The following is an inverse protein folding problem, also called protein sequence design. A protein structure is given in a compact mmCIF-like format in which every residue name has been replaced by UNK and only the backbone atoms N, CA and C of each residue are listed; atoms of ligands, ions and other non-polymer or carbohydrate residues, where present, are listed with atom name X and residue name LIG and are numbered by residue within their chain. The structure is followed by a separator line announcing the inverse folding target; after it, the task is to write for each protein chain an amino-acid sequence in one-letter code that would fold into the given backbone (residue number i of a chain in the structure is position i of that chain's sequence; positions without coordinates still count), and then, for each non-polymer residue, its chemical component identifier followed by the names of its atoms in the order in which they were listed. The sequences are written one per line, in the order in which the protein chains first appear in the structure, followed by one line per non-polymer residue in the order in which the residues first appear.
data_IF_070124188628
#
_entry.id   IF_070124188628
#
_cell.length_a   1.000
_cell.length_b   1.000
_cell.length_c   1.000
_cell.angle_alpha   90.00
_cell.angle_beta   90.00
_cell.angle_gamma   90.00
#
_symmetry.space_group_name_H-M   'P 1'
#
loop_
_entity.id
_entity.type
_entity.pdbx_description
1 polymer ?
#
# COMPACT_ATOMS: atom_id res chain seq x y z
N UNK A 1 8.04 -38.52 -13.87
CA UNK A 1 6.71 -37.20 -13.54
C UNK A 1 7.20 -36.55 -12.67
N UNK A 2 7.63 -35.10 -13.38
CA UNK A 2 8.65 -34.24 -12.69
C UNK A 2 7.29 -33.00 -11.77
N UNK A 3 7.21 -33.10 -10.96
CA UNK A 3 6.62 -32.02 -9.83
C UNK A 3 6.93 -31.03 -9.83
N UNK A 4 6.71 -30.25 -10.59
CA UNK A 4 7.72 -29.19 -10.76
C UNK A 4 6.98 -28.54 -9.67
N UNK A 5 7.54 -27.39 -8.48
CA UNK A 5 7.52 -26.85 -7.51
C UNK A 5 6.31 -25.83 -7.41
N UNK A 6 5.10 -26.06 -7.61
CA UNK A 6 3.84 -24.65 -7.66
C UNK A 6 3.71 -23.81 -6.79
N UNK A 7 4.31 -23.83 -5.89
CA UNK A 7 4.19 -22.92 -4.62
C UNK A 7 5.31 -22.21 -4.73
N UNK A 8 6.56 -21.85 -5.63
CA UNK A 8 7.44 -20.61 -5.80
C UNK A 8 6.69 -20.23 -6.96
N UNK A 9 5.58 -20.53 -7.85
CA UNK A 9 5.37 -19.92 -9.29
C UNK A 9 3.80 -18.89 -8.56
N UNK A 10 3.18 -20.03 -7.73
CA UNK A 10 2.59 -18.62 -6.74
C UNK A 10 2.90 -17.54 -5.83
N UNK A 11 3.70 -18.09 -5.09
CA UNK A 11 4.88 -17.02 -4.52
C UNK A 11 4.96 -15.91 -4.99
N UNK A 12 6.01 -16.05 -6.49
CA UNK A 12 6.55 -15.04 -7.53
C UNK A 12 5.62 -14.32 -7.66
N UNK A 13 4.44 -15.12 -8.56
CA UNK A 13 2.79 -14.08 -9.22
C UNK A 13 2.28 -13.11 -7.86
N UNK A 14 2.73 -13.56 -7.18
CA UNK A 14 2.11 -12.86 -5.38
C UNK A 14 3.03 -11.31 -5.36
N UNK A 15 4.08 -11.22 -5.28
CA UNK A 15 4.53 -10.41 -5.68
C UNK A 15 4.93 -9.36 -7.51
N UNK A 16 4.22 -9.85 -7.92
CA UNK A 16 4.10 -9.12 -9.38
C UNK A 16 4.73 -9.21 -10.45
N UNK A 17 5.31 -10.83 -10.09
CA UNK A 17 6.40 -11.38 -10.72
C UNK A 17 5.80 -12.56 -11.95
N UNK A 18 5.65 -12.38 -13.48
CA UNK A 18 5.15 -13.15 -14.33
C UNK A 18 6.04 -14.05 -14.70
N UNK A 19 5.55 -15.02 -15.30
CA UNK A 19 6.73 -15.85 -16.14
C UNK A 19 5.71 -16.38 -17.23
N UNK A 20 6.94 -15.72 -18.40
CA UNK A 20 6.26 -16.61 -19.90
C UNK A 20 7.21 -17.55 -20.62
N UNK A 21 6.90 -18.72 -20.92
CA UNK A 21 7.36 -19.12 -21.85
C UNK A 21 7.32 -19.27 -23.88
N UNK A 22 8.46 -19.14 -24.15
CA UNK A 22 8.02 -18.94 -25.49
C UNK A 22 9.51 -19.94 -26.45
N UNK A 23 8.94 -20.92 -26.92
CA UNK A 23 10.19 -22.08 -27.64
C UNK A 23 10.55 -22.48 -26.00
N UNK A 24 12.00 -22.78 -26.28
CA UNK A 24 13.23 -22.56 -25.15
C UNK A 24 13.43 -22.04 -24.17
N UNK A 25 12.68 -20.52 -24.28
CA UNK A 25 13.45 -19.58 -23.44
C UNK A 25 12.51 -19.25 -22.60
N UNK A 26 12.63 -19.15 -21.07
CA UNK A 26 11.66 -18.42 -19.80
C UNK A 26 11.87 -17.09 -19.91
N UNK A 27 10.72 -16.44 -19.84
CA UNK A 27 10.96 -14.79 -19.37
C UNK A 27 10.36 -14.74 -18.14
N UNK A 28 11.17 -13.68 -17.60
CA UNK A 28 10.18 -13.36 -15.99
C UNK A 28 10.39 -11.75 -16.50
N UNK A 29 8.78 -11.32 -16.34
CA UNK A 29 8.15 -9.95 -15.75
C UNK A 29 8.24 -9.46 -14.95
N UNK A 30 8.98 -8.67 -14.26
CA UNK A 30 8.46 -7.97 -12.83
C UNK A 30 7.67 -6.37 -12.81
N UNK A 31 6.66 -5.87 -12.21
CA UNK A 31 5.84 -5.54 -12.22
C UNK A 31 6.07 -4.09 -11.40
N UNK A 32 6.46 -2.97 -11.45
CA UNK A 32 6.83 -2.13 -10.13
C UNK A 32 5.77 -1.33 -10.01
N UNK A 33 4.82 -1.60 -9.23
CA UNK A 33 3.78 -0.33 -8.84
C UNK A 33 4.19 0.70 -7.73
N UNK A 34 3.74 1.65 -8.16
CA UNK A 34 3.85 2.88 -7.19
C UNK A 34 3.66 2.24 -5.69
N UNK A 35 4.36 2.43 -4.43
CA UNK A 35 3.96 2.13 -3.39
C UNK A 35 2.88 2.82 -2.71
N UNK A 36 2.10 2.31 -1.81
CA UNK A 36 0.76 2.83 -1.42
C UNK A 36 0.99 3.95 -0.41
N UNK A 37 2.28 4.00 0.09
CA UNK A 37 3.28 5.05 0.99
C UNK A 37 3.12 6.10 -0.07
N UNK A 38 4.01 5.94 -0.85
CA UNK A 38 3.87 7.34 -2.10
C UNK A 38 2.56 7.83 -2.79
N UNK A 39 1.56 6.95 -2.57
CA UNK A 39 0.08 7.13 -3.48
C UNK A 39 -0.57 8.12 -2.46
N UNK A 40 -0.29 7.47 -1.03
CA UNK A 40 -1.26 8.09 -0.14
C UNK A 40 -0.10 9.82 0.38
N UNK A 41 0.95 9.82 -0.19
CA UNK A 41 1.67 11.31 0.26
C UNK A 41 1.54 11.50 -1.03
N UNK A 42 1.71 11.60 -2.03
CA UNK A 42 0.69 12.25 -3.29
C UNK A 42 -0.25 13.39 -3.17
N UNK A 43 -1.51 11.71 -2.63
CA UNK A 43 -2.62 12.27 -2.47
C UNK A 43 -2.85 13.54 -1.18
N UNK A 44 -2.15 13.19 -0.18
CA UNK A 44 -1.60 14.00 1.13
C UNK A 44 -1.41 15.85 0.55
N UNK A 45 -0.34 15.46 -0.04
CA UNK A 45 0.04 17.06 -0.54
C UNK A 45 -0.93 17.58 -1.73
N UNK A 46 -1.75 17.07 -2.16
CA UNK A 46 -3.20 18.13 -2.53
C UNK A 46 -4.28 17.63 -2.03
N UNK A 47 -4.63 17.59 -0.72
CA UNK A 47 -5.61 17.76 0.20
C UNK A 47 -5.41 19.20 0.72
N UNK A 48 -6.39 20.04 0.68
CA UNK A 48 -6.69 21.41 1.23
C UNK A 48 -6.40 21.28 2.55
N UNK A 49 -7.50 20.37 3.20
CA UNK A 49 -7.85 20.17 4.71
C UNK A 49 -6.56 19.57 5.04
N UNK A 50 -5.71 18.50 4.61
CA UNK A 50 -4.46 17.86 5.49
C UNK A 50 -3.18 18.71 5.19
N UNK A 51 -3.68 19.90 4.48
CA UNK A 51 -2.55 21.09 4.18
C UNK A 51 -2.53 22.21 5.39
N UNK A 52 -3.80 22.35 5.64
CA UNK A 52 -3.89 23.39 6.22
C UNK A 52 -4.13 22.42 7.81
N UNK A 53 -3.82 21.44 7.71
CA UNK A 53 -2.98 20.60 9.41
C UNK A 53 -1.85 20.75 9.38
N UNK A 54 -1.00 20.42 8.27
CA UNK A 54 0.31 20.55 8.36
C UNK A 54 0.84 21.76 8.90
N UNK A 55 0.46 22.93 8.48
CA UNK A 55 0.39 24.44 9.01
C UNK A 55 -0.14 24.52 10.41
N UNK A 56 -1.11 23.80 11.00
CA UNK A 56 -1.48 23.83 12.79
C UNK A 56 -0.08 23.09 13.16
N UNK A 57 0.23 21.90 13.16
CA UNK A 57 1.14 21.09 13.44
C UNK A 57 2.57 22.13 13.52
N UNK A 58 3.10 22.81 12.53
CA UNK A 58 4.72 23.30 12.90
C UNK A 58 3.71 24.99 12.94
N UNK A 59 2.69 25.78 13.45
CA UNK A 59 2.35 26.55 14.53
C UNK A 59 1.95 25.70 15.87
N UNK A 60 2.77 24.85 16.22
CA UNK A 60 2.13 24.28 17.43
C UNK A 60 0.98 24.33 17.67
N UNK A 61 0.14 24.66 17.02
CA UNK A 61 -1.54 24.06 17.09
C UNK A 61 -2.58 23.28 17.38
N UNK A 62 -1.59 21.85 16.80
CA UNK A 62 -1.91 20.82 17.04
C UNK A 62 -1.29 19.72 17.51
N UNK A 63 -1.36 18.92 18.47
CA UNK A 63 -0.19 17.74 19.41
C UNK A 63 -0.85 16.34 19.07
N UNK A 64 -2.06 16.16 18.05
CA UNK A 64 -2.58 14.92 17.95
C UNK A 64 -1.52 14.52 16.96
N UNK A 65 -1.52 15.23 16.09
CA UNK A 65 -0.57 14.91 14.21
C UNK A 65 0.61 15.23 14.32
N UNK A 66 1.06 14.02 13.90
CA UNK A 66 2.65 14.28 13.71
C UNK A 66 3.48 14.28 11.96
N UNK A 67 4.39 15.09 11.56
CA UNK A 67 4.65 15.04 10.41
C UNK A 67 6.20 14.52 10.69
N UNK A 68 6.21 13.32 9.94
CA UNK A 68 7.07 12.59 9.39
C UNK A 68 8.11 13.53 8.59
N UNK A 69 9.55 12.69 8.83
CA UNK A 69 10.82 13.16 7.98
C UNK A 69 10.77 13.24 6.58
N UNK A 70 9.55 12.36 6.39
CA UNK A 70 9.38 12.15 4.88
C UNK A 70 8.15 13.36 4.36
N UNK A 71 7.61 14.23 4.93
CA UNK A 71 6.69 15.02 4.81
C UNK A 71 5.26 14.36 4.97
N UNK A 72 4.98 13.19 5.44
CA UNK A 72 3.82 12.36 5.78
C UNK A 72 2.86 12.45 6.71
N UNK A 73 1.93 13.28 6.84
CA UNK A 73 1.08 13.20 8.23
C UNK A 73 0.57 11.84 9.07
N UNK A 74 0.88 11.99 10.10
CA UNK A 74 0.38 10.97 10.75
C UNK A 74 -0.35 11.18 11.82
N UNK A 75 -2.15 10.57 12.02
CA UNK A 75 -2.78 10.73 13.31
C UNK A 75 -2.33 10.28 14.28
N UNK A 76 -1.75 10.52 15.57
CA UNK A 76 -1.25 9.40 16.72
C UNK A 76 -0.24 8.47 15.80
N UNK A 77 -1.11 7.29 15.57
CA UNK A 77 0.24 6.38 14.93
C UNK A 77 -0.01 5.67 13.87
N UNK A 78 -0.76 6.19 13.42
CA UNK A 78 -2.10 5.82 11.52
C UNK A 78 -1.88 6.74 10.55
N UNK A 79 -1.31 6.42 9.42
CA UNK A 79 -1.13 7.56 8.39
C UNK A 79 -2.25 8.13 8.17
N UNK A 80 -2.34 9.50 8.21
CA UNK A 80 -3.86 10.24 7.33
C UNK A 80 -4.27 9.96 6.22
N UNK A 81 -5.25 9.04 5.77
CA UNK A 81 -5.11 8.80 4.11
C UNK A 81 -6.55 9.83 3.68
N UNK A 82 -6.37 10.80 2.61
CA UNK A 82 -7.39 11.60 2.31
C UNK A 82 -8.48 10.61 1.85
N UNK A 83 -9.56 11.35 1.79
CA UNK A 83 -10.87 10.47 1.18
C UNK A 83 -11.23 10.55 -0.68
N UNK A 84 -10.17 9.89 -1.10
CA UNK A 84 -10.12 9.31 -2.46
C UNK A 84 -10.42 8.07 -2.79
N UNK A 85 -11.93 8.05 -3.11
CA UNK A 85 -12.34 6.70 -3.36
C UNK A 85 -11.53 5.45 -4.01
N UNK A 86 -10.82 6.30 -4.59
CA UNK A 86 -9.94 5.40 -6.06
C UNK A 86 -8.56 4.63 -5.31
N UNK A 87 -7.99 5.68 -4.43
CA UNK A 87 -6.77 5.00 -2.82
C UNK A 87 -7.61 4.31 -1.79
N UNK A 88 -8.76 4.61 -1.66
CA UNK A 88 -9.42 3.60 -0.35
C UNK A 88 -10.03 2.41 -1.24
N UNK A 89 -10.27 2.46 -2.03
CA UNK A 89 -10.77 1.04 -2.59
C UNK A 89 -9.70 0.33 -3.10
N UNK A 90 -8.58 0.66 -3.76
CA UNK A 90 -7.23 0.18 -3.95
C UNK A 90 -6.57 -0.46 -2.70
N UNK A 91 -6.23 -0.08 -1.70
CA UNK A 91 -5.73 -0.45 -0.34
C UNK A 91 -6.71 -1.21 0.54
N UNK A 92 -8.37 -1.33 0.14
CA UNK A 92 -8.81 -2.27 0.71
C UNK A 92 -8.60 -3.80 -0.06
N UNK A 93 -8.84 -3.63 -1.70
CA UNK A 93 -8.47 -4.61 -2.55
C UNK A 93 -7.38 -5.26 -2.00
N UNK A 94 -5.97 -4.18 -1.61
CA UNK A 94 -4.71 -5.19 -1.23
C UNK A 94 -4.89 -5.55 -0.08
N UNK A 95 -5.47 -4.87 0.71
CA UNK A 95 -5.25 -5.89 2.12
C UNK A 95 -6.45 -7.02 1.87
N UNK A 96 -7.45 -6.93 1.49
CA UNK A 96 -8.24 -8.48 1.83
C UNK A 96 -7.66 -8.97 0.40
N UNK A 97 -7.26 -8.79 -0.51
CA UNK A 97 -6.61 -9.93 -1.91
C UNK A 97 -4.95 -10.23 -2.03
N UNK A 98 -4.55 -9.09 -1.25
CA UNK A 98 -2.60 -9.65 -1.22
C UNK A 98 -2.67 -10.93 -1.04
N UNK A 99 -1.49 -12.29 -1.52
CA UNK A 99 -1.82 -13.17 -1.22
C UNK A 99 -1.15 -13.09 0.43
N UNK A 100 -0.26 -12.35 0.31
CA UNK A 100 0.45 -12.18 1.76
C UNK A 100 -0.86 -11.70 2.92
N UNK A 101 -1.42 -11.01 2.56
CA UNK A 101 -2.62 -10.75 3.36
C UNK A 101 -3.14 -12.14 4.04
N UNK A 102 -2.72 -12.85 5.45
CA UNK A 102 -2.47 -13.61 6.12
C UNK A 102 -4.31 -13.63 6.59
N UNK A 103 -5.51 -14.19 5.93
CA UNK A 103 -6.61 -13.99 5.79
C UNK A 103 -6.95 -14.92 7.55
N UNK A 104 -7.61 -13.77 8.65
CA UNK A 104 -8.02 -14.17 9.61
C UNK A 104 -9.26 -12.64 9.88
N UNK A 105 -10.51 -13.12 9.55
CA UNK A 105 -11.52 -12.39 8.86
C UNK A 105 -10.75 -10.81 9.26
N UNK A 106 -12.67 -10.39 8.82
CA UNK A 106 -13.32 -8.63 8.85
C UNK A 106 -12.55 -7.72 9.84
N UNK A 107 -12.52 -9.00 11.20
CA UNK A 107 -12.05 -7.93 12.09
C UNK A 107 -10.65 -7.61 12.44
N UNK A 108 -9.66 -8.19 11.74
CA UNK A 108 -8.07 -7.71 11.45
C UNK A 108 -7.62 -6.59 10.32
N UNK A 109 -8.52 -6.49 9.75
CA UNK A 109 -8.93 -5.13 8.80
C UNK A 109 -8.56 -3.94 9.46
N UNK A 110 -9.82 -3.73 10.21
CA UNK A 110 -9.36 -1.97 11.37
C UNK A 110 -8.51 -1.78 12.19
N UNK A 111 -7.63 -2.97 12.49
CA UNK A 111 -5.88 -3.04 13.52
C UNK A 111 -5.13 -3.12 12.07
N UNK A 112 -5.39 -3.24 10.95
CA UNK A 112 -3.96 -2.90 10.28
C UNK A 112 -3.67 -1.69 9.23
N UNK A 113 -5.12 -1.05 9.70
CA UNK A 113 -5.73 0.36 8.92
C UNK A 113 -5.76 1.21 9.70
#
# INVERSE_FOLDING_TARGET
MICYNVEYLTTLRAMDVYFSVGGDMLLATMQVKYSFKDKIKDAQDKDPYLEKMKTKVQDGKNNQIIIQDDGMLLNRKSVCVPNVEELRTEIMHEAHYAPYAMHLGSTKMYRDL
#
